data_IF_950160879410
#
_entry.id   IF_950160879410
#
_cell.length_a   1.000
_cell.length_b   1.000
_cell.length_c   1.000
_cell.angle_alpha   90.00
_cell.angle_beta   90.00
_cell.angle_gamma   90.00
#
_symmetry.space_group_name_H-M   'P 1'
#
loop_
_entity.id
_entity.type
_entity.pdbx_description
1 polymer ?
#
# COMPACT_ATOMS: atom_id res chain seq x y z
N UNK A 1 -9.31 -10.86 -25.45
CA UNK A 1 -10.06 -10.44 -23.46
C UNK A 1 -11.18 -10.39 -23.47
N UNK A 2 -11.85 -10.23 -24.27
CA UNK A 2 -13.50 -10.41 -24.13
C UNK A 2 -14.24 -11.52 -24.91
N UNK A 3 -14.05 -12.43 -25.20
CA UNK A 3 -14.54 -13.23 -26.42
C UNK A 3 -15.75 -14.00 -26.02
N UNK A 4 -15.24 -14.35 -24.83
CA UNK A 4 -16.35 -15.10 -23.82
C UNK A 4 -17.03 -14.80 -23.14
N UNK A 5 -17.26 -13.25 -22.94
CA UNK A 5 -18.38 -12.79 -21.73
C UNK A 5 -19.74 -12.48 -22.61
N UNK A 6 -20.75 -13.27 -22.37
CA UNK A 6 -22.31 -13.28 -22.31
C UNK A 6 -22.63 -11.87 -22.09
N UNK A 7 -23.35 -11.21 -22.93
CA UNK A 7 -24.23 -10.01 -22.46
C UNK A 7 -25.53 -10.32 -22.34
N UNK A 8 -26.31 -9.91 -21.13
CA UNK A 8 -27.72 -9.74 -20.82
C UNK A 8 -28.28 -8.44 -20.10
N UNK A 9 -29.38 -7.73 -21.19
CA UNK A 9 -29.75 -6.56 -20.39
C UNK A 9 -28.81 -6.03 -21.10
N UNK A 10 -27.99 -5.20 -22.32
CA UNK A 10 -26.57 -4.96 -22.06
C UNK A 10 -26.03 -4.58 -20.93
N UNK A 11 -25.93 -5.45 -20.00
CA UNK A 11 -24.59 -5.75 -18.89
C UNK A 11 -23.89 -6.99 -19.63
N UNK A 12 -22.58 -6.74 -19.14
CA UNK A 12 -21.74 -7.83 -19.23
C UNK A 12 -22.24 -8.98 -17.93
N UNK A 13 -22.06 -10.38 -18.65
CA UNK A 13 -22.28 -10.99 -17.20
C UNK A 13 -21.14 -11.63 -15.95
N UNK A 14 -21.29 -10.89 -14.95
CA UNK A 14 -19.89 -11.42 -14.12
C UNK A 14 -19.68 -12.21 -14.05
N UNK A 15 -19.86 -13.29 -13.95
CA UNK A 15 -19.71 -14.95 -13.94
C UNK A 15 -18.49 -14.81 -14.75
N UNK A 16 -18.42 -14.68 -16.75
CA UNK A 16 -17.69 -14.87 -17.55
C UNK A 16 -16.98 -13.52 -17.46
N UNK A 17 -17.06 -12.61 -17.08
CA UNK A 17 -15.46 -11.79 -16.82
C UNK A 17 -15.14 -12.43 -15.12
N UNK A 18 -15.31 -12.71 -14.63
CA UNK A 18 -14.27 -13.83 -13.34
C UNK A 18 -13.51 -14.24 -13.83
N UNK A 19 -14.20 -15.36 -14.56
CA UNK A 19 -13.78 -16.81 -15.70
C UNK A 19 -12.38 -16.16 -16.51
N UNK A 20 -12.94 -15.07 -17.07
CA UNK A 20 -11.84 -14.48 -18.06
C UNK A 20 -10.25 -14.03 -17.09
N UNK A 21 -10.39 -13.07 -16.26
CA UNK A 21 -9.59 -12.63 -15.71
C UNK A 21 -9.07 -13.90 -14.34
N UNK A 22 -9.72 -14.75 -14.02
CA UNK A 22 -8.86 -16.04 -13.94
C UNK A 22 -7.85 -16.01 -14.69
N UNK A 23 -8.43 -16.71 -15.67
CA UNK A 23 -7.30 -17.02 -17.11
C UNK A 23 -6.36 -16.37 -17.59
N UNK A 24 -6.68 -15.11 -17.01
CA UNK A 24 -5.18 -13.75 -17.59
C UNK A 24 -4.39 -13.76 -16.55
N UNK A 25 -4.57 -14.16 -15.41
CA UNK A 25 -4.29 -13.85 -14.06
C UNK A 25 -3.34 -15.62 -13.60
N UNK A 26 -3.25 -16.31 -14.54
CA UNK A 26 -2.80 -17.54 -14.28
C UNK A 26 -0.91 -17.71 -13.77
N UNK A 27 -0.08 -16.57 -14.57
CA UNK A 27 0.84 -16.36 -14.53
C UNK A 27 1.40 -15.85 -13.04
N UNK A 28 0.34 -15.35 -12.33
CA UNK A 28 0.53 -14.42 -10.99
C UNK A 28 -0.32 -15.65 -10.04
N UNK A 29 -0.58 -16.58 -10.30
CA UNK A 29 -1.18 -17.46 -9.22
C UNK A 29 -2.70 -16.93 -9.11
N UNK A 30 -3.56 -16.23 -9.25
CA UNK A 30 -5.05 -15.60 -9.14
C UNK A 30 -5.88 -16.27 -9.55
N UNK A 31 -5.64 -18.01 -9.45
CA UNK A 31 -6.45 -18.35 -10.44
C UNK A 31 -7.85 -19.41 -10.01
N UNK A 32 -7.56 -20.06 -8.84
CA UNK A 32 -8.33 -21.00 -8.21
C UNK A 32 -10.05 -19.93 -7.43
N UNK A 33 -10.49 -19.26 -8.04
CA UNK A 33 -11.20 -18.23 -8.07
C UNK A 33 -12.55 -18.82 -8.90
N UNK A 34 -13.66 -18.99 -8.91
CA UNK A 34 -14.76 -19.24 -9.46
C UNK A 34 -15.69 -18.13 -9.26
N UNK A 35 -16.35 -17.93 -9.90
CA UNK A 35 -17.93 -17.33 -9.46
C UNK A 35 -18.77 -18.08 -8.20
N UNK A 36 -18.48 -19.57 -8.77
CA UNK A 36 -19.32 -20.47 -7.69
C UNK A 36 -19.16 -20.65 -6.34
N UNK A 37 -17.14 -20.28 -6.00
CA UNK A 37 -16.73 -20.38 -5.03
C UNK A 37 -16.90 -19.01 -4.08
N UNK A 38 -16.66 -18.03 -5.35
CA UNK A 38 -17.02 -16.59 -4.49
C UNK A 38 -18.56 -16.70 -4.29
N UNK A 39 -19.48 -16.93 -4.48
CA UNK A 39 -20.77 -16.52 -4.20
C UNK A 39 -20.95 -18.17 -2.95
N UNK A 40 -20.33 -18.92 -3.23
CA UNK A 40 -20.38 -19.76 -1.31
C UNK A 40 -19.98 -18.95 -0.51
N UNK A 41 -18.91 -18.12 -0.78
CA UNK A 41 -18.08 -17.11 0.53
C UNK A 41 -19.14 -16.39 0.57
N UNK A 42 -19.99 -15.79 0.45
CA UNK A 42 -20.68 -14.74 -0.11
C UNK A 42 -22.60 -15.32 0.48
N UNK A 43 -22.83 -16.51 0.36
CA UNK A 43 -23.94 -17.08 0.75
C UNK A 43 -23.41 -17.43 2.70
N UNK A 44 -22.12 -17.52 2.76
CA UNK A 44 -21.99 -18.36 3.90
C UNK A 44 -21.05 -17.59 4.64
N UNK A 45 -21.29 -16.62 4.49
CA UNK A 45 -20.11 -14.84 5.43
C UNK A 45 -20.23 -15.07 6.74
N UNK A 46 -21.16 -15.44 7.58
CA UNK A 46 -21.00 -15.59 8.85
C UNK A 46 -20.43 -17.20 9.29
N UNK A 47 -19.58 -17.73 8.90
CA UNK A 47 -18.63 -19.08 8.81
C UNK A 47 -17.22 -18.34 8.89
N UNK A 48 -16.95 -17.69 8.74
CA UNK A 48 -15.71 -16.91 8.48
C UNK A 48 -15.45 -15.90 9.58
N UNK A 49 -14.17 -16.85 10.55
CA UNK A 49 -13.31 -15.88 11.20
C UNK A 49 -13.47 -14.75 11.20
N UNK A 50 -13.82 -13.41 12.02
CA UNK A 50 -13.26 -12.18 11.83
C UNK A 50 -11.48 -11.65 11.96
N UNK A 51 -11.21 -12.81 12.55
CA UNK A 51 -9.49 -11.91 12.74
C UNK A 51 -8.39 -12.87 11.74
N UNK A 52 -8.53 -14.54 11.92
CA UNK A 52 -8.14 -15.48 11.18
C UNK A 52 -8.73 -15.00 9.36
N UNK A 53 -9.71 -14.74 8.97
CA UNK A 53 -10.96 -14.82 7.88
C UNK A 53 -10.66 -16.51 7.28
N UNK A 54 -10.43 -17.15 8.34
CA UNK A 54 -10.93 -18.81 8.07
C UNK A 54 -12.68 -19.28 8.08
N UNK A 55 -13.01 -19.99 7.02
CA UNK A 55 -14.08 -20.30 6.99
C UNK A 55 -13.90 -21.91 8.14
N UNK A 56 -14.68 -21.32 9.59
CA UNK A 56 -15.04 -22.49 10.71
C UNK A 56 -15.98 -23.63 10.12
N UNK A 57 -15.65 -24.19 9.32
CA UNK A 57 -17.11 -25.03 8.94
C UNK A 57 -18.31 -24.81 7.94
N UNK A 58 -19.01 -25.53 7.56
CA UNK A 58 -19.80 -25.27 6.39
C UNK A 58 -19.19 -25.46 5.13
N UNK A 59 -20.01 -25.05 3.90
CA UNK A 59 -19.85 -25.32 2.49
C UNK A 59 -18.38 -24.49 2.06
N UNK A 60 -18.09 -23.73 2.59
CA UNK A 60 -16.66 -23.27 1.92
C UNK A 60 -15.68 -23.52 3.28
N UNK A 61 -15.94 -24.67 4.51
CA UNK A 61 -14.94 -25.07 5.13
C UNK A 61 -13.32 -24.86 4.55
N UNK A 62 -12.49 -23.81 5.43
CA UNK A 62 -11.14 -24.50 4.58
C UNK A 62 -10.81 -23.37 4.15
N UNK A 63 -11.42 -22.70 3.65
CA UNK A 63 -11.34 -21.62 2.25
C UNK A 63 -11.07 -20.08 3.53
N UNK A 64 -9.99 -19.01 2.62
CA UNK A 64 -9.63 -17.56 3.66
C UNK A 64 -10.81 -16.96 2.50
N UNK A 65 -11.22 -16.14 3.62
CA UNK A 65 -12.30 -15.39 3.25
C UNK A 65 -11.95 -14.77 2.07
N UNK A 66 -12.65 -14.36 0.69
CA UNK A 66 -11.75 -13.52 -0.67
C UNK A 66 -11.10 -14.60 -1.68
N UNK A 67 -10.55 -15.29 -0.79
CA UNK A 67 -9.18 -16.18 -1.81
C UNK A 67 -8.44 -15.73 -1.85
N UNK A 68 -7.35 -14.92 -0.98
CA UNK A 68 -6.72 -13.73 -1.29
C UNK A 68 -5.47 -14.21 -2.13
N UNK A 69 -4.72 -13.24 -2.66
CA UNK A 69 -3.49 -13.60 -3.36
C UNK A 69 -2.32 -14.33 -2.62
N UNK A 70 -1.80 -15.38 -3.13
CA UNK A 70 -1.94 -16.60 -4.59
C UNK A 70 -3.31 -17.13 -3.68
N UNK A 71 -4.07 -17.88 -4.84
CA UNK A 71 -4.85 -18.83 -4.74
C UNK A 71 -4.43 -19.73 -6.07
N UNK A 72 -3.83 -20.80 -5.61
CA UNK A 72 -3.45 -21.50 -6.49
C UNK A 72 -4.23 -22.47 -7.70
N UNK A 73 -3.93 -22.78 -8.50
CA UNK A 73 -4.47 -23.37 -9.52
C UNK A 73 -5.67 -23.48 -9.84
N UNK A 74 -6.48 -24.42 -10.71
CA UNK A 74 -7.93 -24.39 -11.18
C UNK A 74 -8.67 -24.48 -9.34
N UNK A 75 -10.12 -23.78 -9.72
CA UNK A 75 -11.29 -23.68 -8.74
C UNK A 75 -11.58 -25.02 -8.16
N UNK A 76 -11.44 -26.75 -8.83
CA UNK A 76 -11.38 -28.06 -8.44
C UNK A 76 -10.17 -28.25 -7.45
N UNK A 77 -9.28 -27.04 -7.58
CA UNK A 77 -7.89 -27.64 -6.38
C UNK A 77 -8.30 -27.10 -5.18
N UNK A 78 -9.24 -25.99 -5.10
CA UNK A 78 -9.73 -25.09 -3.89
C UNK A 78 -8.54 -25.10 -3.04
N UNK A 79 -7.62 -24.31 -3.59
CA UNK A 79 -6.52 -23.58 -2.74
C UNK A 79 -7.63 -22.16 -1.98
N UNK A 80 -6.61 -22.60 -0.54
CA UNK A 80 -7.82 -21.52 0.21
C UNK A 80 -7.66 -20.03 0.15
N UNK A 81 -6.09 -19.96 -0.62
CA UNK A 81 -5.84 -18.29 -0.87
C UNK A 81 -4.69 -18.08 0.52
N UNK A 82 -4.08 -17.01 -0.07
CA UNK A 82 -3.61 -16.81 0.88
C UNK A 82 -3.16 -15.55 1.72
N UNK A 83 -3.60 -14.95 2.75
CA UNK A 83 -4.02 -13.74 3.51
C UNK A 83 -2.75 -13.45 3.79
N UNK A 84 -2.00 -14.28 4.20
CA UNK A 84 -0.17 -13.62 5.25
C UNK A 84 0.68 -14.51 4.35
N UNK A 85 1.00 -13.53 3.15
CA UNK A 85 2.33 -13.37 2.00
C UNK A 85 3.49 -14.51 3.19
N UNK A 86 3.94 -14.94 2.80
CA UNK A 86 5.68 -15.96 3.05
C UNK A 86 5.17 -16.75 4.48
N UNK A 87 3.91 -17.13 5.25
CA UNK A 87 3.76 -17.55 6.34
C UNK A 87 4.67 -18.58 5.61
N UNK A 88 5.65 -19.20 7.10
CA UNK A 88 6.58 -20.42 6.93
C UNK A 88 6.07 -21.75 7.44
N UNK A 89 4.90 -21.25 8.67
CA UNK A 89 4.45 -22.39 9.05
C UNK A 89 3.22 -22.85 9.32
N UNK A 90 2.46 -22.27 7.98
CA UNK A 90 1.95 -23.70 7.26
C UNK A 90 2.24 -24.15 6.36
N UNK A 91 1.63 -25.27 5.53
CA UNK A 91 2.23 -25.80 4.14
C UNK A 91 1.42 -24.79 3.13
N UNK A 92 1.96 -25.04 2.14
CA UNK A 92 1.36 -24.06 0.73
C UNK A 92 0.31 -24.94 0.20
N UNK A 93 -0.54 -25.86 0.46
CA UNK A 93 -2.03 -26.18 0.21
C UNK A 93 -2.85 -25.70 1.12
N UNK A 94 -2.23 -25.02 2.63
CA UNK A 94 -2.85 -24.43 3.24
C UNK A 94 -3.16 -22.62 3.06
N UNK A 95 -2.49 -22.50 2.31
CA UNK A 95 -2.54 -20.64 1.81
C UNK A 95 -0.68 -20.47 2.53
N UNK A 96 0.12 -21.28 2.76
CA UNK A 96 1.36 -20.88 3.50
C UNK A 96 1.97 -20.85 2.28
N UNK A 97 3.77 -20.56 2.93
CA UNK A 97 4.21 -19.72 1.35
C UNK A 97 5.87 -19.29 1.89
N UNK A 98 6.39 -19.28 1.03
CA UNK A 98 7.60 -18.34 1.17
C UNK A 98 7.97 -17.10 -0.37
N UNK A 99 9.10 -16.79 -0.30
CA UNK A 99 9.45 -15.83 -1.05
C UNK A 99 9.90 -16.26 -2.65
N UNK A 100 8.98 -15.51 -3.70
CA UNK A 100 9.71 -15.97 -4.76
C UNK A 100 10.80 -15.85 -5.25
N UNK A 101 11.42 -16.46 -5.90
CA UNK A 101 12.52 -16.87 -7.04
C UNK A 101 12.16 -15.94 -8.59
N UNK A 102 11.66 -14.93 -8.64
CA UNK A 102 11.78 -13.78 -9.83
C UNK A 102 12.59 -13.35 -10.28
N UNK A 103 13.56 -12.84 -9.58
CA UNK A 103 14.97 -12.44 -10.30
C UNK A 103 16.37 -13.10 -10.78
N UNK A 104 15.82 -14.38 -10.62
CA UNK A 104 17.18 -15.40 -11.25
C UNK A 104 17.17 -16.34 -9.82
N UNK A 105 18.39 -16.97 -9.82
CA UNK A 105 18.92 -17.85 -8.65
C UNK A 105 20.52 -17.27 -7.86
N UNK A 106 20.75 -16.30 -8.78
CA UNK A 106 22.36 -16.11 -8.60
C UNK A 106 22.29 -14.50 -9.00
N UNK A 107 22.81 -13.46 -7.89
CA UNK A 107 23.06 -12.32 -8.57
C UNK A 107 24.90 -12.17 -7.78
N UNK A 108 26.05 -11.41 -8.99
CA UNK A 108 27.15 -10.76 -8.17
C UNK A 108 27.90 -12.12 -7.66
N UNK A 109 28.03 -13.26 -8.21
CA UNK A 109 28.46 -14.76 -7.28
C UNK A 109 27.55 -15.42 -6.36
N UNK A 110 27.03 -14.88 -5.82
CA UNK A 110 25.65 -15.15 -4.90
C UNK A 110 24.71 -15.57 -5.12
N UNK A 111 24.33 -16.95 -4.46
CA UNK A 111 22.85 -17.23 -4.71
C UNK A 111 21.97 -16.53 -3.92
N UNK A 112 20.92 -16.32 -4.54
CA UNK A 112 19.52 -15.84 -4.49
C UNK A 112 18.74 -16.74 -4.06
N UNK A 113 18.89 -17.84 -3.66
CA UNK A 113 18.19 -19.25 -3.36
C UNK A 113 17.69 -19.24 -1.57
N UNK A 114 16.75 -19.46 -0.97
CA UNK A 114 16.95 -19.23 0.64
C UNK A 114 17.64 -20.27 1.00
N UNK A 115 18.35 -19.97 2.23
CA UNK A 115 19.14 -21.05 3.48
C UNK A 115 17.88 -21.02 4.54
N UNK A 116 18.28 -22.26 4.72
CA UNK A 116 17.21 -22.32 5.92
C UNK A 116 15.75 -22.02 5.91
N UNK A 117 15.17 -21.89 5.34
CA UNK A 117 13.85 -21.29 5.26
C UNK A 117 12.73 -21.91 3.70
N UNK A 118 12.12 -22.80 4.73
CA UNK A 118 10.98 -22.98 3.84
C UNK A 118 9.65 -23.96 4.14
N UNK A 119 8.86 -23.71 3.42
CA UNK A 119 7.35 -23.63 4.51
C UNK A 119 7.39 -24.95 5.07
N UNK A 120 6.18 -25.08 5.69
CA UNK A 120 6.05 -26.76 6.58
C UNK A 120 6.05 -27.45 5.52
N UNK A 121 6.34 -28.89 6.00
CA UNK A 121 5.71 -29.81 5.18
C UNK A 121 6.36 -29.68 3.32
N UNK A 122 7.80 -28.79 3.38
CA UNK A 122 8.15 -28.90 2.08
C UNK A 122 8.84 -29.76 2.39
N UNK A 123 8.98 -30.73 1.06
CA UNK A 123 10.70 -31.65 1.18
C UNK A 123 11.94 -31.55 0.02
N UNK A 124 11.85 -29.73 -0.32
CA UNK A 124 12.84 -29.41 -0.45
C UNK A 124 13.05 -28.09 0.81
N UNK A 125 13.95 -28.57 1.90
CA UNK A 125 14.29 -27.72 2.75
C UNK A 125 15.57 -26.88 2.53
N UNK A 126 15.73 -25.81 1.42
CA UNK A 126 16.63 -25.04 0.62
C UNK A 126 15.76 -24.20 -0.18
N UNK A 127 16.48 -22.96 -0.99
CA UNK A 127 15.82 -22.48 -1.96
C UNK A 127 15.92 -23.63 -3.67
N UNK A 128 14.96 -23.06 -3.91
CA UNK A 128 14.55 -23.91 -5.28
C UNK A 128 14.14 -23.07 -6.38
N UNK A 129 14.23 -23.04 -7.74
CA UNK A 129 14.19 -22.17 -9.33
C UNK A 129 12.60 -22.70 -8.77
N UNK A 130 12.09 -21.72 -9.83
CA UNK A 130 10.48 -21.75 -10.30
C UNK A 130 10.05 -23.18 -10.83
N UNK A 131 8.90 -23.95 -10.37
CA UNK A 131 8.66 -25.35 -11.14
C UNK A 131 8.61 -25.30 -12.33
N UNK A 132 9.21 -26.50 -13.27
CA UNK A 132 8.97 -26.59 -14.80
C UNK A 132 8.94 -27.60 -15.18
N UNK A 133 8.22 -28.07 -16.08
CA UNK A 133 8.47 -30.01 -16.66
C UNK A 133 10.12 -30.37 -16.40
N UNK A 134 10.99 -29.96 -16.84
CA UNK A 134 12.19 -30.41 -16.28
C UNK A 134 12.80 -30.40 -15.04
N UNK A 135 12.09 -29.78 -13.84
CA UNK A 135 12.29 -29.77 -12.64
C UNK A 135 11.74 -31.19 -11.86
N UNK A 136 10.57 -30.92 -12.44
CA UNK A 136 9.76 -32.08 -12.04
C UNK A 136 10.08 -33.53 -12.33
N UNK A 137 11.00 -33.49 -13.39
CA UNK A 137 11.36 -34.90 -14.18
C UNK A 137 12.81 -35.03 -13.15
N UNK A 138 13.55 -34.11 -12.83
CA UNK A 138 15.11 -33.99 -12.05
C UNK A 138 14.61 -34.31 -10.86
N UNK A 139 13.38 -34.11 -10.06
CA UNK A 139 13.44 -34.52 -8.86
C UNK A 139 12.32 -35.86 -8.64
N UNK A 140 12.16 -36.59 -9.96
CA UNK A 140 11.39 -37.57 -10.06
C UNK A 140 9.93 -37.57 -9.37
N UNK A 141 9.22 -36.25 -9.82
CA UNK A 141 7.89 -35.79 -9.44
C UNK A 141 6.77 -35.84 -10.97
N UNK A 142 7.47 -35.97 -11.59
CA UNK A 142 7.08 -35.98 -13.44
C UNK A 142 5.82 -37.24 -12.97
N UNK A 143 5.94 -38.92 -12.17
CA UNK A 143 4.81 -39.36 -12.40
C UNK A 143 3.86 -38.77 -11.55
N UNK A 144 3.77 -38.16 -10.99
CA UNK A 144 2.92 -37.20 -10.04
C UNK A 144 1.38 -36.95 -10.83
N UNK A 145 2.19 -36.61 -11.80
CA UNK A 145 0.77 -35.85 -13.19
C UNK A 145 0.22 -37.21 -13.65
N UNK A 146 -0.76 -36.67 -14.12
CA UNK A 146 -2.23 -37.76 -15.26
C UNK A 146 -1.52 -37.63 -16.38
N UNK A 147 -1.88 -38.71 -17.28
CA UNK A 147 -1.45 -39.19 -18.87
C UNK A 147 -1.88 -37.01 -19.41
N UNK A 148 -2.71 -36.31 -19.24
CA UNK A 148 -3.36 -35.34 -19.48
C UNK A 148 -2.77 -34.92 -19.10
N UNK A 149 -2.36 -33.93 -17.82
CA UNK A 149 -1.17 -33.12 -17.36
C UNK A 149 0.20 -33.13 -18.01
N UNK A 150 0.53 -34.07 -17.69
CA UNK A 150 1.63 -34.67 -18.04
C UNK A 150 2.41 -34.11 -19.89
N UNK A 151 0.76 -34.05 -20.72
CA UNK A 151 0.48 -34.49 -22.25
C UNK A 151 0.79 -32.40 -22.70
N UNK A 152 0.02 -31.74 -21.08
CA UNK A 152 -0.47 -30.30 -21.19
C UNK A 152 0.73 -30.11 -20.65
N UNK A 153 2.03 -30.42 -19.99
CA UNK A 153 3.11 -29.72 -19.35
C UNK A 153 4.09 -29.46 -19.68
N UNK A 154 4.27 -30.74 -20.70
CA UNK A 154 5.49 -30.99 -21.74
C UNK A 154 6.14 -29.87 -22.12
N UNK A 155 7.44 -29.43 -22.04
CA UNK A 155 8.31 -28.29 -22.49
C UNK A 155 7.32 -26.71 -21.73
N UNK A 156 6.86 -26.72 -20.73
CA UNK A 156 6.37 -25.78 -19.57
C UNK A 156 6.69 -25.35 -18.94
N UNK A 157 5.95 -24.33 -18.24
CA UNK A 157 6.12 -23.91 -16.54
C UNK A 157 5.23 -23.77 -16.17
N UNK A 158 4.85 -23.93 -14.38
CA UNK A 158 3.89 -23.54 -13.54
C UNK A 158 2.99 -22.41 -14.50
N UNK A 159 3.79 -21.41 -15.04
CA UNK A 159 2.98 -20.36 -15.72
C UNK A 159 2.17 -20.64 -16.49
N UNK A 160 2.97 -21.49 -17.55
CA UNK A 160 2.43 -21.52 -18.93
C UNK A 160 1.38 -23.72 -19.67
N UNK A 161 1.68 -23.98 -17.99
CA UNK A 161 0.81 -25.64 -18.16
C UNK A 161 -0.67 -24.60 -17.17
N UNK A 162 -1.50 -24.62 -18.62
CA UNK A 162 -2.55 -24.36 -17.92
C UNK A 162 -3.68 -25.48 -17.51
N UNK A 163 -3.57 -26.54 -17.34
CA UNK A 163 -3.96 -27.89 -16.57
C UNK A 163 -4.02 -27.67 -15.31
N UNK A 164 -3.23 -26.98 -15.00
CA UNK A 164 -2.59 -26.78 -13.13
C UNK A 164 -1.74 -27.88 -12.97
N UNK A 165 -1.52 -29.22 -13.69
CA UNK A 165 -0.58 -30.54 -13.07
C UNK A 165 0.45 -29.68 -12.77
N UNK A 166 1.97 -29.36 -13.21
CA UNK A 166 2.60 -28.52 -12.61
C UNK A 166 2.64 -27.62 -11.21
N UNK A 167 1.65 -27.29 -10.87
CA UNK A 167 1.38 -26.66 -9.26
C UNK A 167 0.78 -27.38 -8.53
N UNK A 168 -0.41 -28.49 -8.77
CA UNK A 168 -0.66 -28.99 -7.86
C UNK A 168 0.49 -30.45 -7.43
N UNK A 169 1.19 -30.59 -8.55
CA UNK A 169 2.23 -31.12 -8.42
C UNK A 169 3.26 -30.79 -7.31
N UNK A 170 3.80 -29.37 -7.42
CA UNK A 170 4.65 -28.58 -6.61
C UNK A 170 3.97 -28.70 -5.12
N UNK A 171 2.66 -28.38 -5.20
CA UNK A 171 2.28 -28.39 -3.67
C UNK A 171 1.90 -29.03 -2.80
N UNK A 172 1.53 -30.23 -3.91
CA UNK A 172 1.45 -31.72 -3.46
C UNK A 172 2.86 -32.32 -2.68
N UNK A 173 4.06 -31.75 -2.66
CA UNK A 173 5.49 -31.80 -2.20
C UNK A 173 5.86 -31.18 -1.36
N UNK A 174 4.95 -30.14 -1.32
CA UNK A 174 4.92 -28.84 0.04
C UNK A 174 5.53 -27.94 -0.60
N UNK A 175 6.03 -27.45 -2.00
CA UNK A 175 6.35 -26.45 -2.60
C UNK A 175 6.01 -25.51 -3.53
N UNK A 176 5.96 -24.14 -3.24
CA UNK A 176 5.61 -22.96 -3.81
C UNK A 176 5.69 -23.35 -5.22
N UNK A 177 4.75 -23.00 -6.14
CA UNK A 177 5.24 -22.88 -7.88
C UNK A 177 6.60 -22.05 -8.12
N UNK A 178 6.56 -20.86 -7.94
CA UNK A 178 6.71 -19.71 -7.89
C UNK A 178 8.04 -19.84 -7.86
N UNK A 179 8.81 -21.34 -6.76
CA UNK A 179 10.21 -20.85 -6.36
C UNK A 179 10.56 -20.69 -4.79
N UNK A 180 11.57 -20.99 -4.39
CA UNK A 180 12.21 -20.29 -2.78
C UNK A 180 13.41 -19.52 -3.09
N UNK A 181 13.12 -18.42 -2.64
CA UNK A 181 14.20 -17.42 -2.81
C UNK A 181 14.23 -16.35 -1.30
N UNK A 182 15.56 -15.98 -0.94
CA UNK A 182 15.22 -14.69 0.01
C UNK A 182 14.95 -13.43 -0.63
N UNK A 183 14.11 -12.86 0.46
CA UNK A 183 13.87 -11.34 0.20
C UNK A 183 15.08 -10.38 -0.09
N UNK A 184 14.73 -9.36 -1.28
CA UNK A 184 15.94 -8.18 -1.26
C UNK A 184 15.01 -7.11 -1.25
N UNK A 185 15.55 -6.21 -0.67
CA UNK A 185 14.93 -4.83 -0.66
C UNK A 185 16.43 -3.66 -1.22
N UNK A 186 17.11 -4.48 -2.71
CA UNK A 186 17.74 -4.04 -3.20
C UNK A 186 17.50 -3.14 -4.60
N UNK A 187 17.29 -2.24 -4.38
CA UNK A 187 16.73 -1.24 -6.15
C UNK A 187 18.13 -0.75 -6.40
N UNK A 188 18.90 -1.31 -7.79
CA UNK A 188 20.33 -0.89 -8.25
C UNK A 188 19.54 0.69 -8.94
N UNK A 189 18.67 0.78 -9.44
CA UNK A 189 18.50 2.44 -9.66
C UNK A 189 18.29 3.90 -8.42
N UNK A 190 18.24 3.29 -7.43
CA UNK A 190 17.77 4.23 -6.57
C UNK A 190 19.37 5.00 -5.89
N UNK A 191 19.14 5.79 -5.43
CA UNK A 191 20.37 6.62 -4.53
C UNK A 191 20.48 6.07 -3.27
N UNK A 192 19.98 5.65 -2.65
CA UNK A 192 19.53 4.42 -1.77
C UNK A 192 19.59 2.78 -2.10
N UNK A 193 20.63 2.12 -2.23
CA UNK A 193 20.17 0.65 -2.65
C UNK A 193 19.30 0.07 -1.84
N UNK A 194 19.44 0.39 -0.55
CA UNK A 194 18.80 -0.15 0.40
C UNK A 194 18.28 0.82 1.45
N UNK A 195 16.94 0.55 1.89
CA UNK A 195 16.34 1.26 2.56
C UNK A 195 17.08 2.25 3.82
N UNK A 196 17.59 3.34 3.72
CA UNK A 196 18.32 4.15 4.74
C UNK A 196 17.50 4.72 5.76
N UNK A 197 17.28 5.26 7.12
CA UNK A 197 16.59 6.43 7.34
C UNK A 197 17.91 7.13 7.12
N UNK A 198 16.68 8.55 6.86
CA UNK A 198 17.26 10.05 6.47
C UNK A 198 16.33 10.85 7.02
N UNK A 199 17.13 11.73 7.88
CA UNK A 199 15.95 12.94 8.47
C UNK A 199 15.11 13.88 7.52
N UNK A 200 14.01 14.26 7.75
CA UNK A 200 13.38 15.45 6.58
C UNK A 200 13.62 16.40 6.65
N UNK A 201 14.17 17.13 5.50
CA UNK A 201 14.56 19.18 5.02
C UNK A 201 14.37 19.56 6.46
N UNK A 202 13.23 19.40 6.86
CA UNK A 202 12.79 20.10 8.09
C UNK A 202 12.96 19.54 9.54
N UNK A 203 13.46 19.06 9.82
CA UNK A 203 13.93 18.56 11.54
C UNK A 203 14.00 19.31 12.87
N UNK A 204 13.15 18.60 13.75
CA UNK A 204 13.81 19.53 15.42
C UNK A 204 14.37 18.66 15.49
N UNK A 205 15.17 17.27 15.28
CA UNK A 205 15.68 16.27 15.49
C UNK A 205 17.19 16.31 14.94
N UNK A 206 17.68 17.92 14.83
CA UNK A 206 18.91 18.37 14.83
C UNK A 206 20.20 17.49 14.75
N UNK A 207 20.00 16.75 15.81
CA UNK A 207 21.67 15.96 16.59
C UNK A 207 21.37 14.51 15.79
N UNK A 208 20.22 14.31 15.07
CA UNK A 208 20.65 12.79 13.92
C UNK A 208 20.73 13.35 12.54
N UNK A 209 21.66 14.30 12.39
CA UNK A 209 21.62 14.41 10.41
C UNK A 209 23.41 14.54 10.84
N UNK A 210 24.44 13.95 11.59
CA UNK A 210 25.45 13.44 11.42
C UNK A 210 25.39 12.14 11.00
N UNK A 211 24.10 11.33 11.21
CA UNK A 211 23.98 10.15 11.04
C UNK A 211 23.38 9.93 9.93
N UNK A 212 22.12 10.84 9.62
CA UNK A 212 20.87 10.92 8.88
C UNK A 212 20.68 11.97 7.75
N UNK A 213 21.68 12.00 7.67
CA UNK A 213 21.72 13.17 6.53
C UNK A 213 20.71 13.41 5.41
N UNK A 214 20.39 14.41 4.94
CA UNK A 214 19.73 14.64 2.87
C UNK A 214 20.76 14.41 2.71
N UNK A 215 20.01 14.40 1.08
CA UNK A 215 21.08 13.76 -0.36
C UNK A 215 21.63 15.34 -0.68
N UNK A 216 23.04 15.38 -1.12
CA UNK A 216 23.29 16.79 -1.92
C UNK A 216 22.34 17.34 -2.79
N UNK A 217 22.22 18.56 -2.69
CA UNK A 217 21.36 19.14 -4.04
C UNK A 217 21.80 18.83 -4.85
N UNK A 218 20.54 18.48 -6.18
CA UNK A 218 20.64 18.19 -7.70
C UNK A 218 20.13 19.64 -8.19
N UNK A 219 21.15 19.95 -9.48
CA UNK A 219 20.88 20.39 -10.37
C UNK A 219 19.47 20.30 -11.36
N UNK A 220 19.26 19.38 -11.46
CA UNK A 220 18.59 18.39 -11.80
C UNK A 220 17.86 17.22 -11.55
N UNK A 221 16.59 16.85 -10.93
CA UNK A 221 16.15 15.85 -10.81
C UNK A 221 15.10 15.48 -12.45
N UNK A 222 15.11 15.51 -12.95
CA UNK A 222 14.63 15.35 -14.56
C UNK A 222 14.46 16.80 -14.77
N UNK A 223 13.72 17.26 -14.82
CA UNK A 223 13.69 18.99 -15.53
C UNK A 223 13.35 20.02 -14.07
N UNK A 224 13.37 19.55 -12.38
CA UNK A 224 13.32 20.72 -11.78
C UNK A 224 14.63 20.31 -10.77
N UNK A 225 15.54 21.51 -10.80
CA UNK A 225 16.30 22.28 -9.73
C UNK A 225 16.04 21.57 -8.13
N UNK A 226 16.54 20.75 -7.48
CA UNK A 226 16.02 20.10 -5.89
C UNK A 226 16.94 20.14 -4.87
N UNK A 227 16.69 21.25 -4.20
CA UNK A 227 17.36 21.36 -3.15
C UNK A 227 16.66 20.31 -2.18
N UNK A 228 18.70 20.27 -1.19
CA UNK A 228 18.20 19.19 -0.34
C UNK A 228 18.87 19.76 0.69
N UNK A 229 20.18 19.07 0.63
CA UNK A 229 21.33 19.87 1.73
C UNK A 229 21.45 21.53 2.31
N UNK A 230 20.84 22.11 0.99
CA UNK A 230 21.40 23.54 1.64
C UNK A 230 19.82 24.01 2.57
N UNK A 231 18.46 22.91 2.02
CA UNK A 231 17.94 23.72 2.50
C UNK A 231 17.64 23.03 4.84
N UNK A 232 18.15 21.55 4.54
CA UNK A 232 18.50 21.13 5.57
C UNK A 232 19.20 21.66 6.09
N UNK A 233 20.78 22.01 6.08
CA UNK A 233 21.42 23.23 6.76
C UNK A 233 21.02 24.34 7.67
N UNK A 234 19.95 24.90 7.09
CA UNK A 234 18.96 26.06 7.63
C UNK A 234 18.51 25.80 9.25
N UNK A 235 19.03 26.08 10.06
CA UNK A 235 18.30 25.43 11.18
C UNK A 235 17.16 26.26 11.10
N UNK A 236 15.84 26.00 11.09
CA UNK A 236 14.44 26.30 11.45
C UNK A 236 13.56 26.15 12.59
N UNK A 237 14.17 24.98 13.20
CA UNK A 237 14.08 24.55 14.68
C UNK A 237 13.68 24.98 15.93
N UNK A 238 14.21 25.90 15.68
CA UNK A 238 13.79 27.25 16.85
C UNK A 238 12.59 28.18 16.52
N UNK A 239 12.33 28.45 14.92
CA UNK A 239 11.35 29.26 14.88
C UNK A 239 9.84 28.34 15.11
N UNK A 240 10.30 27.01 14.41
CA UNK A 240 9.48 26.60 13.84
C UNK A 240 9.57 25.22 14.45
N UNK A 241 9.04 25.04 16.18
CA UNK A 241 9.67 23.70 16.91
C UNK A 241 7.99 22.65 16.65
N UNK A 242 7.53 22.87 15.98
CA UNK A 242 6.17 21.89 15.86
C UNK A 242 6.21 20.92 14.64
N UNK A 243 6.23 19.80 14.55
CA UNK A 243 6.10 18.13 13.51
C UNK A 243 4.76 19.09 13.02
N UNK A 244 4.75 19.42 12.09
CA UNK A 244 3.18 19.33 10.98
C UNK A 244 3.16 17.70 9.95
N UNK A 245 2.35 17.51 10.06
CA UNK A 245 1.67 16.13 9.57
C UNK A 245 0.22 16.09 8.87
N UNK A 246 0.40 15.75 7.75
CA UNK A 246 -0.66 15.79 6.95
C UNK A 246 -1.64 14.57 6.35
N UNK A 247 -2.96 14.69 6.47
CA UNK A 247 -3.84 13.68 6.10
C UNK A 247 -5.35 13.44 5.99
N UNK A 248 -6.22 13.01 6.23
CA UNK A 248 -7.47 12.35 5.51
C UNK A 248 -8.33 12.57 6.45
N UNK A 249 -9.56 12.98 6.58
CA UNK A 249 -11.08 12.84 7.36
C UNK A 249 -12.06 11.90 6.25
N UNK A 250 -12.20 11.05 7.20
CA UNK A 250 -13.29 9.96 6.58
C UNK A 250 -14.50 10.38 5.71
N UNK A 251 -15.11 11.41 6.25
CA UNK A 251 -16.07 12.80 5.64
C UNK A 251 -15.65 12.86 3.99
N UNK A 252 -14.78 13.33 3.94
CA UNK A 252 -14.21 13.95 2.63
C UNK A 252 -13.15 12.91 1.66
N UNK A 253 -13.00 13.32 0.57
CA UNK A 253 -12.15 12.28 -0.18
C UNK A 253 -11.52 13.51 -1.08
N UNK A 254 -9.59 12.99 -1.65
CA UNK A 254 -9.31 13.90 -2.19
C UNK A 254 -8.80 15.31 -1.74
N UNK A 255 -9.16 16.71 -2.05
CA UNK A 255 -8.98 17.91 -2.14
C UNK A 255 -10.35 18.04 -1.75
N UNK A 256 -11.34 17.49 -1.46
CA UNK A 256 -12.80 17.93 -0.89
C UNK A 256 -13.57 18.62 -1.85
N UNK A 257 -13.33 18.60 -3.18
CA UNK A 257 -13.59 19.12 -4.28
C UNK A 257 -15.54 18.92 -4.11
N UNK A 258 -15.54 17.54 -4.41
CA UNK A 258 -16.94 17.24 -4.75
C UNK A 258 -17.74 16.90 -3.34
N UNK A 259 -17.67 16.33 -2.44
CA UNK A 259 -17.36 15.97 -1.19
C UNK A 259 -17.81 17.20 -0.21
N UNK A 260 -16.73 18.27 -0.14
CA UNK A 260 -17.70 19.33 0.91
C UNK A 260 -18.75 20.41 -0.47
N UNK A 261 -18.96 19.83 -1.41
CA UNK A 261 -20.14 20.55 -2.44
C UNK A 261 -21.31 19.43 -2.26
N UNK A 262 -21.32 18.06 -1.29
CA UNK A 262 -22.44 17.48 -0.73
C UNK A 262 -23.01 17.51 0.44
N UNK A 263 -23.76 18.62 0.54
CA UNK A 263 -24.58 18.85 1.96
C UNK A 263 -24.63 17.79 3.03
N UNK A 264 -24.81 16.74 2.98
CA UNK A 264 -24.77 15.86 4.36
C UNK A 264 -23.01 15.48 4.29
N UNK A 265 -22.24 15.14 3.73
CA UNK A 265 -20.27 14.96 3.76
C UNK A 265 -20.24 16.45 4.71
N UNK A 266 -20.28 17.94 4.11
CA UNK A 266 -20.51 18.70 4.88
C UNK A 266 -21.01 19.70 5.93
N UNK A 267 -22.10 18.75 6.32
CA UNK A 267 -22.76 18.94 7.77
C UNK A 267 -21.60 18.15 8.38
N UNK A 268 -20.95 16.76 8.22
CA UNK A 268 -20.03 15.80 9.29
C UNK A 268 -19.01 16.53 9.95
N UNK A 269 -18.45 17.16 8.79
CA UNK A 269 -17.38 18.35 9.06
C UNK A 269 -17.60 19.96 8.20
N UNK A 270 -17.74 21.19 9.03
CA UNK A 270 -18.32 22.23 8.79
C UNK A 270 -16.84 23.17 8.65
N UNK A 271 -15.54 23.35 9.24
CA UNK A 271 -14.49 23.79 9.65
C UNK A 271 -13.33 23.09 9.32
N UNK A 272 -12.35 24.01 8.86
CA UNK A 272 -10.66 23.22 8.62
C UNK A 272 -10.31 23.75 10.00
N UNK A 273 -9.52 22.98 10.46
CA UNK A 273 -8.85 22.84 11.56
C UNK A 273 -7.29 22.12 11.86
N UNK A 274 -6.89 22.30 12.55
CA UNK A 274 -5.34 21.46 13.15
C UNK A 274 -5.74 20.88 14.66
N UNK A 275 -5.46 19.89 14.58
CA UNK A 275 -5.31 18.86 16.01
C UNK A 275 -4.00 19.18 16.28
N UNK A 276 -3.98 19.40 17.82
CA UNK A 276 -2.60 20.59 18.74
C UNK A 276 -2.85 19.61 20.24
N UNK A 277 -1.86 18.99 20.84
CA UNK A 277 -2.13 18.52 21.99
C UNK A 277 -2.31 19.72 23.40
N UNK A 278 -2.58 19.32 23.77
CA UNK A 278 -3.14 20.20 25.35
C UNK A 278 -1.73 20.87 25.95
N UNK A 279 -0.78 20.35 25.86
CA UNK A 279 0.61 20.71 26.30
C UNK A 279 1.00 21.80 25.44
N UNK A 280 0.84 21.38 24.48
CA UNK A 280 1.30 22.90 23.45
C UNK A 280 0.66 23.76 23.01
N UNK A 281 -0.86 23.96 23.37
CA UNK A 281 -2.06 25.07 22.96
C UNK A 281 -1.95 25.65 24.07
N UNK A 282 -1.82 25.14 25.82
CA UNK A 282 -1.28 25.47 27.07
C UNK A 282 -0.12 26.80 26.96
N UNK A 283 0.78 26.02 26.50
CA UNK A 283 1.80 26.75 26.16
C UNK A 283 2.35 27.99 25.19
N UNK A 284 1.53 27.64 23.86
CA UNK A 284 0.75 28.65 23.07
C UNK A 284 0.09 29.46 23.35
N UNK A 285 -0.57 29.71 23.83
CA UNK A 285 -1.44 30.50 24.63
C UNK A 285 -3.18 30.42 23.95
N UNK A 286 -3.50 29.42 23.59
CA UNK A 286 -4.86 29.06 22.81
C UNK A 286 -5.81 28.33 23.34
N UNK A 287 -6.91 28.04 23.23
CA UNK A 287 -7.81 27.28 23.73
C UNK A 287 -8.58 26.27 22.38
N UNK A 288 -9.25 25.41 22.62
CA UNK A 288 -10.14 24.24 21.72
C UNK A 288 -10.88 25.74 21.16
N UNK A 289 -10.91 25.25 20.00
CA UNK A 289 -12.04 26.23 18.83
C UNK A 289 -11.51 27.53 18.73
N UNK A 290 -10.37 28.07 19.22
CA UNK A 290 -9.74 29.33 19.23
C UNK A 290 -9.16 29.28 17.71
N UNK A 291 -9.15 30.54 16.42
CA UNK A 291 -8.70 30.81 15.41
C UNK A 291 -6.91 30.53 15.45
N UNK A 292 -6.41 30.19 14.76
CA UNK A 292 -4.82 30.34 14.81
C UNK A 292 -4.69 30.01 13.66
N UNK A 293 -3.04 30.83 13.77
CA UNK A 293 -2.62 30.82 12.64
C UNK A 293 -1.72 29.80 12.57
N UNK A 294 -1.85 28.85 11.76
CA UNK A 294 -0.36 27.72 11.38
C UNK A 294 0.81 28.20 10.12
N UNK A 295 1.83 28.69 10.60
CA UNK A 295 2.88 28.91 9.18
C UNK A 295 3.83 27.82 9.53
N UNK A 296 3.73 27.35 7.85
CA UNK A 296 5.31 26.49 7.88
C UNK A 296 6.70 27.12 7.76
N UNK A 297 7.39 26.13 7.88
CA UNK A 297 9.08 26.74 7.55
C UNK A 297 9.13 27.70 6.40
N UNK A 298 8.77 27.40 5.36
CA UNK A 298 8.66 28.34 3.99
C UNK A 298 8.09 29.69 4.40
N UNK A 299 7.31 30.06 5.88
CA UNK A 299 6.31 31.28 5.95
C UNK A 299 5.23 31.80 4.95
N UNK A 300 4.88 30.18 4.46
CA UNK A 300 3.45 30.18 3.96
C UNK A 300 2.33 29.56 4.87
N UNK A 301 1.31 30.65 5.03
CA UNK A 301 0.09 30.37 6.68
C UNK A 301 -0.97 30.19 6.21
N UNK A 302 -1.88 29.48 6.96
CA UNK A 302 -3.01 29.15 7.29
C UNK A 302 -4.14 29.51 8.30
N UNK A 303 -4.98 30.18 8.30
CA UNK A 303 -6.02 30.19 9.13
C UNK A 303 -6.85 29.33 9.47
N UNK A 304 -6.94 28.43 10.50
CA UNK A 304 -7.70 27.48 10.95
C UNK A 304 -8.22 27.17 12.75
N UNK A 305 -9.23 26.92 12.59
CA UNK A 305 -9.63 26.41 14.32
C UNK A 305 -8.72 25.32 14.71
N UNK A 306 -8.01 26.00 16.00
CA UNK A 306 -7.89 24.65 16.96
C UNK A 306 -8.71 23.21 17.12
N UNK A 307 -8.29 22.35 17.52
CA UNK A 307 -8.47 21.25 17.93
C UNK A 307 -7.88 20.74 18.80
N UNK A 308 -8.21 20.83 20.00
CA UNK A 308 -7.12 20.73 21.28
C UNK A 308 -7.62 19.32 21.15
N UNK A 309 -6.56 18.52 21.49
CA UNK A 309 -6.70 16.74 21.52
C UNK A 309 -5.46 15.72 21.76
N UNK A 310 -5.57 15.25 22.33
CA UNK A 310 -4.73 13.92 22.96
C UNK A 310 -3.82 13.03 21.74
N UNK A 311 -4.91 12.93 20.23
CA UNK A 311 -4.84 12.28 19.56
C UNK A 311 -3.44 11.88 18.64
N UNK A 312 -3.09 13.75 18.74
CA UNK A 312 -1.36 14.25 18.54
C UNK A 312 -0.46 14.31 20.23
N UNK A 313 0.38 13.85 19.58
CA UNK A 313 2.16 13.70 20.17
C UNK A 313 2.34 15.42 20.78
N UNK A 314 2.97 15.66 22.15
CA UNK A 314 3.14 16.86 22.51
C UNK A 314 4.53 17.03 21.17
N UNK A 315 4.72 18.12 20.87
CA UNK A 315 5.67 18.71 19.52
C UNK A 315 4.99 18.45 18.30
N UNK A 316 3.48 17.89 18.07
CA UNK A 316 3.27 17.88 16.63
C UNK A 316 2.16 18.03 16.74
N UNK A 317 1.70 18.51 15.59
CA UNK A 317 0.53 18.91 14.94
C UNK A 317 -0.40 18.06 13.79
N UNK A 318 -1.37 17.81 13.46
CA UNK A 318 -2.14 17.26 12.35
C UNK A 318 -3.17 18.55 11.68
N UNK A 319 -3.01 18.23 10.52
CA UNK A 319 -4.15 19.27 9.52
C UNK A 319 -4.50 18.61 8.28
N UNK A 320 -5.66 18.29 7.94
CA UNK A 320 -6.53 17.90 7.22
C UNK A 320 -6.18 18.46 5.79
N UNK A 321 -6.17 17.82 4.56
CA UNK A 321 -5.67 18.31 3.28
C UNK A 321 -7.40 18.29 2.34
N UNK A 322 -8.58 18.67 3.02
CA UNK A 322 -9.84 18.34 2.29
C UNK A 322 -10.08 19.63 2.08
N UNK A 323 -9.80 20.71 2.33
CA UNK A 323 -10.27 22.23 2.48
C UNK A 323 -9.60 23.40 1.17
N UNK A 324 -10.67 24.33 1.13
CA UNK A 324 -10.21 25.26 0.07
C UNK A 324 -11.35 26.39 -0.13
N UNK A 325 -11.31 27.32 -1.13
CA UNK A 325 -11.82 28.49 -0.76
C UNK A 325 -11.71 29.24 -0.16
N UNK A 326 -10.70 29.53 0.82
CA UNK A 326 -9.77 30.52 1.93
C UNK A 326 -8.55 30.15 1.44
N UNK A 327 -7.68 31.54 1.56
CA UNK A 327 -6.35 31.89 1.31
C UNK A 327 -6.06 32.59 2.09
N UNK A 328 -5.22 32.59 3.37
CA UNK A 328 -4.19 33.34 4.28
C UNK A 328 -5.79 34.39 5.23
N UNK A 329 -6.90 33.47 5.39
CA UNK A 329 -7.62 34.09 6.10
C UNK A 329 -8.43 34.92 5.47
N UNK A 330 -8.80 35.25 4.08
CA UNK A 330 -9.39 35.62 2.85
C UNK A 330 -10.30 35.15 2.78
N UNK A 331 -11.70 35.14 2.47
CA UNK A 331 -12.62 34.15 2.24
C UNK A 331 -12.29 34.47 0.21
N UNK A 332 -12.34 33.44 -0.32
CA UNK A 332 -12.45 33.55 -1.78
C UNK A 332 -13.81 32.79 -2.26
N UNK A 333 -14.72 32.60 -1.69
CA UNK A 333 -15.89 32.32 -1.81
C UNK A 333 -16.62 33.07 -3.54
N UNK A 334 -16.30 34.91 -2.82
CA UNK A 334 -16.83 35.99 -4.26
C UNK A 334 -16.19 35.52 -5.37
N UNK A 335 -14.99 34.51 -5.69
CA UNK A 335 -14.25 34.47 -6.67
C UNK A 335 -15.24 32.91 -7.87
N UNK A 336 -15.74 32.22 -6.86
CA UNK A 336 -16.43 31.29 -7.51
C UNK A 336 -17.63 31.61 -8.55
N UNK A 337 -17.76 30.99 -9.74
CA UNK A 337 -19.11 31.30 -10.40
C UNK A 337 -20.43 30.80 -9.72
N UNK A 338 -20.90 31.77 -10.05
CA UNK A 338 -22.83 31.42 -9.46
C UNK A 338 -23.13 30.30 -9.17
N UNK A 339 -23.68 29.52 -8.44
CA UNK A 339 -24.31 28.53 -8.12
C UNK A 339 -23.18 27.38 -7.58
N UNK A 340 -22.13 27.72 -7.49
CA UNK A 340 -20.57 27.07 -7.70
C UNK A 340 -19.73 26.73 -6.21
N UNK A 341 -20.41 27.55 -5.68
CA UNK A 341 -19.68 27.70 -3.86
C UNK A 341 -20.05 26.64 -3.06
N UNK A 342 -18.74 25.74 -2.65
CA UNK A 342 -19.04 24.85 -1.82
C UNK A 342 -19.93 24.97 -0.53
N UNK A 343 -20.36 23.99 -0.26
CA UNK A 343 -20.82 24.17 1.57
C UNK A 343 -20.22 24.88 2.70
N UNK A 344 -19.06 23.48 2.61
CA UNK A 344 -17.63 24.26 3.68
C UNK A 344 -16.49 24.90 2.89
N UNK A 345 -16.10 25.60 3.23
CA UNK A 345 -14.46 26.26 2.97
C UNK A 345 -13.63 26.34 3.90
N UNK A 346 -12.50 26.39 3.22
CA UNK A 346 -10.81 26.51 4.20
C UNK A 346 -10.18 27.13 3.74
N UNK A 347 -8.60 26.70 4.07
CA UNK A 347 -7.59 26.85 3.72
C UNK A 347 -7.05 25.35 2.60
N UNK A 348 -6.02 25.64 1.61
CA UNK A 348 -5.45 24.54 1.29
C UNK A 348 -4.17 24.20 2.29
N UNK A 349 -4.35 23.24 2.68
CA UNK A 349 -3.15 22.67 3.56
C UNK A 349 -1.40 22.93 2.76
N UNK A 350 -1.42 22.58 1.88
CA UNK A 350 -0.22 22.78 1.14
C UNK A 350 0.44 24.10 1.40
N UNK A 351 -0.84 25.16 1.79
CA UNK A 351 0.26 26.43 2.14
C UNK A 351 1.08 26.76 3.25
N UNK A 352 1.06 25.77 4.08
CA UNK A 352 1.64 25.40 5.64
C UNK A 352 2.77 24.82 5.03
N UNK A 353 2.86 24.08 3.87
CA UNK A 353 3.72 22.76 3.55
C UNK A 353 5.09 22.80 3.08
N UNK A 354 5.88 22.28 3.09
CA UNK A 354 7.67 22.51 2.53
C UNK A 354 7.72 22.26 1.29
N UNK A 355 8.81 22.91 1.07
CA UNK A 355 9.39 22.41 -0.50
C UNK A 355 9.79 21.03 -0.95
N UNK A 356 10.13 20.31 0.35
CA UNK A 356 10.75 18.83 0.01
C UNK A 356 10.18 17.88 -1.09
N UNK A 357 10.96 17.07 -1.72
CA UNK A 357 10.65 16.17 -2.85
C UNK A 357 11.61 14.55 -2.79
N UNK A 358 10.82 13.82 -3.20
CA UNK A 358 11.64 12.34 -2.84
C UNK A 358 12.20 12.22 -4.25
N UNK A 359 13.39 11.80 -4.23
CA UNK A 359 14.65 12.19 -4.79
C UNK A 359 14.58 10.64 -6.29
N UNK A 360 13.84 9.90 -6.37
CA UNK A 360 13.47 8.89 -7.45
C UNK A 360 12.17 9.77 -8.12
N UNK A 361 10.79 9.86 -7.89
CA UNK A 361 9.60 9.96 -8.42
C UNK A 361 9.38 11.85 -8.13
N UNK A 362 10.07 12.62 -7.72
CA UNK A 362 9.82 13.99 -7.29
C UNK A 362 8.14 13.83 -6.36
N UNK A 363 7.68 13.32 -5.87
CA UNK A 363 6.71 13.22 -4.56
C UNK A 363 7.04 14.30 -3.56
N UNK A 364 6.18 15.12 -3.66
CA UNK A 364 6.24 16.28 -2.18
C UNK A 364 6.66 15.69 -1.21
N UNK A 365 7.54 16.37 -0.11
CA UNK A 365 7.35 15.94 1.37
C UNK A 365 6.17 16.81 2.40
N UNK A 366 5.24 16.06 2.02
CA UNK A 366 4.12 16.83 2.63
C UNK A 366 3.74 15.78 4.00
N UNK A 367 4.29 15.27 4.53
CA UNK A 367 3.79 14.30 5.40
C UNK A 367 4.81 14.52 6.68
N UNK A 368 5.81 15.53 7.12
CA UNK A 368 6.46 15.63 7.83
C UNK A 368 7.09 17.33 7.25
N UNK A 369 7.45 18.24 7.88
CA UNK A 369 7.62 19.74 7.97
C UNK A 369 7.68 20.01 9.44
N UNK A 370 8.28 21.24 10.01
CA UNK A 370 8.03 22.26 10.78
C UNK A 370 7.41 23.03 9.98
N UNK A 371 6.06 23.45 11.42
CA UNK A 371 5.48 24.81 11.65
C UNK A 371 5.38 25.50 13.13
N UNK A 372 5.07 26.72 13.28
CA UNK A 372 4.96 27.56 14.28
C UNK A 372 3.06 27.60 14.42
N UNK A 373 2.33 27.40 15.77
CA UNK A 373 1.65 27.94 15.88
C UNK A 373 0.89 28.99 16.90
N UNK A 374 0.20 29.84 16.27
CA UNK A 374 -0.33 31.24 17.52
C UNK A 374 -1.27 31.29 17.36
N UNK A 375 -2.14 31.97 18.20
CA UNK A 375 -3.02 32.73 18.61
C UNK A 375 -3.51 33.36 17.28
N UNK A 376 -5.12 33.89 16.27
CA UNK A 376 -4.78 34.92 15.32
C UNK A 376 -5.72 36.11 15.54
#
# INVERSE_FOLDING_TARGET
MCKHIRVENNQPLIEDITREFNRGMWTIGYTGQSPERLKTHQQNWHTFHKTTLAAEGGPAHGDTYGMPWPCWGTPEMKHPGTHILYDTSKTVAEGGGNFRTRFGVEFEGKSLLAEDSYSKGCELQDGYPEFSDKLLKQLGWWDDLTAEEKAAAEGKNWKTDLSGGIQRVAIKHGCIPFGNAKARAIVWTFPDRVPLHREPLYTPRRDLLADYPTWDDQAFIFRVPTLYKSIQAQDKSVEYPIILTSGRLVEYEGGGEETRSNPWLAELQQEMFVEVNPKDANDLGFMDGDMVWVEGAEKGRIKVKAMVTRRVKPGMAFLPFHFGGKFQGEDLRPKYPEGTQPYVVGEAANTATTYGYDPVTLMQETKVTLCNIRKA
#
